data_IF_875280616621
#
_entry.id   IF_875280616621
#
_cell.length_a   1.000
_cell.length_b   1.000
_cell.length_c   1.000
_cell.angle_alpha   90.00
_cell.angle_beta   90.00
_cell.angle_gamma   90.00
#
_symmetry.space_group_name_H-M   'P 1'
#
loop_
_entity.id
_entity.type
_entity.pdbx_description
1 polymer ?
#
# COMPACT_ATOMS: atom_id res chain seq x y z
N UNK A 1 -64.00 3.58 37.68
CA UNK A 1 -63.04 3.09 36.90
C UNK A 1 -62.38 3.37 36.02
N UNK A 2 -61.84 3.33 35.88
CA UNK A 2 -60.93 3.87 35.03
C UNK A 2 -59.86 3.28 34.84
N UNK A 3 -59.86 3.01 34.57
CA UNK A 3 -59.00 2.30 33.94
C UNK A 3 -58.37 3.12 33.42
N UNK A 4 -57.82 3.03 33.25
CA UNK A 4 -56.51 3.46 32.93
C UNK A 4 -55.93 2.79 32.01
N UNK A 5 -55.84 2.90 31.14
CA UNK A 5 -55.06 2.40 30.35
C UNK A 5 -53.63 2.41 30.13
N UNK A 6 -53.25 2.36 30.69
CA UNK A 6 -52.15 2.05 30.27
C UNK A 6 -52.06 2.30 29.32
N UNK A 7 -51.60 2.67 28.32
CA UNK A 7 -50.71 2.54 27.19
C UNK A 7 -49.14 2.77 27.47
N UNK A 8 -48.90 1.76 27.41
CA UNK A 8 -47.85 1.42 27.26
C UNK A 8 -47.59 1.80 25.89
N UNK A 9 -47.05 3.13 26.19
CA UNK A 9 -46.11 3.36 25.12
C UNK A 9 -44.78 3.14 24.96
N UNK A 10 -44.87 1.93 24.11
CA UNK A 10 -43.47 1.18 23.40
C UNK A 10 -43.11 1.69 22.21
N UNK A 11 -42.25 2.58 22.85
CA UNK A 11 -41.68 3.40 22.77
C UNK A 11 -39.77 2.21 21.83
N UNK A 12 -40.30 1.27 20.80
CA UNK A 12 -39.14 1.21 20.73
C UNK A 12 -37.79 2.03 19.77
N UNK A 13 -36.99 1.83 21.04
CA UNK A 13 -35.88 2.72 19.88
C UNK A 13 -35.51 2.17 18.58
N UNK A 14 -35.39 2.92 18.15
CA UNK A 14 -34.99 2.76 16.38
C UNK A 14 -33.30 2.71 17.07
N UNK A 15 -33.68 1.32 16.64
CA UNK A 15 -32.19 0.97 16.23
C UNK A 15 -31.47 0.98 15.29
N UNK A 16 -31.10 2.36 15.11
CA UNK A 16 -30.50 2.63 13.90
C UNK A 16 -29.32 2.13 14.32
N UNK A 17 -29.11 1.24 13.87
CA UNK A 17 -27.20 1.20 13.28
C UNK A 17 -27.05 1.68 12.74
N UNK A 18 -26.49 2.41 12.66
CA UNK A 18 -25.09 3.03 12.21
C UNK A 18 -24.38 1.85 11.59
N UNK A 19 -24.70 2.08 10.17
CA UNK A 19 -23.85 1.02 9.23
C UNK A 19 -23.13 2.19 9.05
N UNK A 20 -23.54 3.21 8.78
CA UNK A 20 -23.06 4.30 8.21
C UNK A 20 -21.52 4.54 7.89
N UNK A 21 -20.82 3.97 8.81
CA UNK A 21 -19.50 4.05 8.94
C UNK A 21 -18.87 2.82 7.88
N UNK A 22 -19.69 2.07 7.29
CA UNK A 22 -18.54 1.55 6.61
C UNK A 22 -18.97 1.65 5.05
N UNK A 23 -19.88 2.79 4.61
CA UNK A 23 -20.24 2.81 3.82
C UNK A 23 -19.15 3.95 2.80
N UNK A 24 -18.21 4.23 3.27
CA UNK A 24 -16.70 4.97 2.70
C UNK A 24 -16.34 3.97 2.12
N UNK A 25 -15.31 4.36 1.26
CA UNK A 25 -14.46 3.38 0.46
C UNK A 25 -13.41 2.74 1.39
N UNK A 26 -13.08 1.44 1.17
CA UNK A 26 -12.29 1.08 2.21
C UNK A 26 -10.56 1.94 1.85
N UNK A 27 -10.33 2.30 3.22
CA UNK A 27 -8.75 2.50 3.33
C UNK A 27 -7.82 1.84 2.16
N UNK A 28 -6.80 2.48 1.48
CA UNK A 28 -6.57 2.10 0.85
C UNK A 28 -5.68 0.81 1.40
N UNK A 29 -5.51 -0.17 1.15
CA UNK A 29 -5.29 -1.44 2.50
C UNK A 29 -3.88 -2.08 1.64
N UNK A 30 -2.82 -2.51 2.46
CA UNK A 30 -1.73 -2.96 2.07
C UNK A 30 -2.27 -4.17 1.89
N UNK A 31 -1.82 -4.95 0.56
CA UNK A 31 -2.11 -5.89 0.44
C UNK A 31 -0.59 -6.70 -0.04
N UNK A 32 -0.81 -7.65 1.31
CA UNK A 32 0.69 -8.21 1.62
C UNK A 32 1.43 -9.30 0.27
N UNK A 33 0.26 -10.49 0.76
CA UNK A 33 0.41 -11.38 -0.64
C UNK A 33 0.04 -11.04 -1.75
N UNK A 34 -0.33 -9.76 -2.51
CA UNK A 34 -0.12 -9.35 -3.48
C UNK A 34 1.40 -9.00 -4.00
N UNK A 35 1.92 -8.24 -3.05
CA UNK A 35 3.77 -8.47 -2.94
C UNK A 35 4.26 -9.34 -2.92
N UNK A 36 4.09 -10.35 -2.17
CA UNK A 36 4.87 -11.15 -1.92
C UNK A 36 5.13 -12.19 -3.39
N UNK A 37 3.58 -12.37 -3.60
CA UNK A 37 3.52 -13.21 -4.86
C UNK A 37 4.37 -12.31 -5.69
N UNK A 38 3.75 -11.24 -6.50
CA UNK A 38 4.53 -10.66 -7.42
C UNK A 38 6.01 -10.76 -7.37
N UNK A 39 6.90 -10.33 -6.32
CA UNK A 39 8.25 -10.18 -6.60
C UNK A 39 8.71 -11.21 -6.31
N UNK A 40 7.94 -12.40 -5.93
CA UNK A 40 8.56 -14.34 -5.81
C UNK A 40 8.70 -14.29 -7.23
N UNK A 41 7.67 -14.52 -7.72
CA UNK A 41 7.37 -15.35 -9.18
C UNK A 41 8.42 -14.50 -10.41
N UNK A 42 9.16 -13.31 -10.13
CA UNK A 42 9.87 -12.06 -10.88
C UNK A 42 10.76 -13.09 -10.56
N UNK A 43 12.03 -13.25 -11.63
CA UNK A 43 13.18 -13.44 -11.26
C UNK A 43 14.25 -12.67 -10.73
N UNK A 44 14.94 -12.74 -10.07
CA UNK A 44 16.09 -11.86 -10.13
C UNK A 44 16.16 -11.24 -8.33
N UNK A 45 14.99 -10.97 -7.97
CA UNK A 45 15.17 -10.50 -6.56
C UNK A 45 15.80 -11.56 -5.33
N UNK A 46 15.32 -13.03 -5.63
CA UNK A 46 15.93 -13.61 -4.51
C UNK A 46 16.17 -13.43 -3.38
N UNK A 47 15.14 -13.16 -2.92
CA UNK A 47 14.62 -12.48 -1.24
C UNK A 47 14.81 -14.44 -0.95
N UNK A 48 15.49 -14.38 0.50
CA UNK A 48 15.82 -15.29 1.47
C UNK A 48 14.76 -16.03 2.01
N UNK A 49 13.47 -14.78 2.16
CA UNK A 49 12.07 -15.68 2.52
C UNK A 49 11.03 -14.56 2.75
N UNK A 50 10.06 -14.49 3.11
CA UNK A 50 8.92 -13.71 2.95
C UNK A 50 9.41 -12.33 3.52
N UNK A 51 9.33 -12.50 4.89
CA UNK A 51 9.82 -11.68 5.80
C UNK A 51 10.97 -10.71 5.41
N UNK A 52 11.77 -11.19 4.84
CA UNK A 52 13.06 -9.88 4.02
C UNK A 52 12.31 -9.03 2.78
N UNK A 53 11.53 -10.30 2.26
CA UNK A 53 10.95 -9.24 0.87
C UNK A 53 10.01 -8.40 1.18
N UNK A 54 9.01 -8.87 2.55
CA UNK A 54 8.63 -7.24 2.81
C UNK A 54 9.23 -6.30 3.51
N UNK A 55 9.77 -6.78 4.54
CA UNK A 55 11.20 -5.78 5.07
C UNK A 55 11.62 -4.71 4.33
N UNK A 56 12.22 -5.35 2.96
CA UNK A 56 13.18 -4.59 1.71
C UNK A 56 11.64 -4.09 0.93
N UNK A 57 10.86 -3.98 0.82
CA UNK A 57 9.26 -3.57 0.45
C UNK A 57 8.85 -2.32 1.01
N UNK A 58 8.72 -2.30 2.48
CA UNK A 58 8.69 -1.36 3.19
C UNK A 58 9.42 -0.18 3.49
N UNK A 59 10.92 -0.68 3.35
CA UNK A 59 12.06 0.18 3.17
C UNK A 59 11.53 0.96 1.89
N UNK A 60 11.14 0.31 0.73
CA UNK A 60 11.20 1.44 -0.13
C UNK A 60 10.16 2.11 -0.05
N UNK A 61 9.07 1.68 0.51
CA UNK A 61 8.18 2.58 1.42
C UNK A 61 8.35 3.67 1.97
N UNK A 62 9.69 3.40 2.90
CA UNK A 62 9.81 4.87 3.84
C UNK A 62 10.85 5.76 2.95
N UNK A 63 11.32 4.98 2.14
CA UNK A 63 12.39 5.94 1.39
C UNK A 63 11.11 7.04 0.21
N UNK A 64 10.29 6.37 0.14
CA UNK A 64 9.49 7.15 -0.82
C UNK A 64 8.64 8.34 -0.03
N UNK A 65 8.27 7.76 0.76
CA UNK A 65 7.62 8.62 2.51
C UNK A 65 8.06 9.62 2.51
N UNK A 66 9.57 9.24 2.59
CA UNK A 66 10.52 10.54 3.76
C UNK A 66 10.83 11.22 2.57
N UNK A 67 10.64 11.14 1.28
CA UNK A 67 11.03 12.35 0.26
C UNK A 67 12.11 11.77 -0.64
N UNK A 68 12.74 10.42 -0.39
CA UNK A 68 13.75 10.48 -1.01
C UNK A 68 13.51 10.41 -2.88
N UNK A 69 14.65 10.99 -3.56
CA UNK A 69 14.11 11.16 -4.83
C UNK A 69 14.12 9.58 -5.41
N UNK A 70 13.45 9.60 -6.90
CA UNK A 70 13.29 8.68 -7.57
C UNK A 70 14.75 7.75 -7.79
N UNK A 71 15.59 8.96 -8.03
CA UNK A 71 17.08 8.30 -9.04
C UNK A 71 17.46 7.65 -7.65
N UNK A 72 17.59 8.18 -6.39
CA UNK A 72 18.21 7.13 -5.14
C UNK A 72 17.42 6.30 -4.90
N UNK A 73 16.39 5.88 -4.52
CA UNK A 73 16.07 5.17 -4.81
C UNK A 73 16.02 3.75 -6.00
N UNK A 74 16.07 4.35 -7.02
CA UNK A 74 16.58 3.19 -8.27
C UNK A 74 17.84 2.73 -8.13
N UNK A 75 18.87 4.01 -7.75
CA UNK A 75 20.36 3.61 -7.64
C UNK A 75 20.27 2.60 -6.25
N UNK A 76 19.70 2.64 -5.21
CA UNK A 76 20.06 2.07 -4.69
C UNK A 76 19.71 0.55 -4.86
N UNK A 77 18.09 0.35 -5.34
CA UNK A 77 18.06 -1.05 -5.83
C UNK A 77 18.67 -1.99 -6.50
N UNK A 78 19.25 -1.22 -7.44
CA UNK A 78 20.06 -1.28 -9.00
C UNK A 78 21.46 -1.74 -7.85
N UNK A 79 21.86 -0.95 -6.65
CA UNK A 79 23.26 -1.94 -6.06
C UNK A 79 22.98 -2.78 -5.21
N UNK A 80 21.82 -3.26 -4.48
CA UNK A 80 21.49 -3.90 -3.64
C UNK A 80 21.31 -5.49 -4.54
N UNK A 81 20.85 -5.08 -5.67
CA UNK A 81 20.81 -6.83 -6.48
C UNK A 81 21.78 -6.70 -7.29
N UNK A 82 22.40 -5.48 -7.24
CA UNK A 82 23.79 -6.04 -8.57
C UNK A 82 23.06 -6.14 -9.72
N UNK A 83 21.71 -5.43 -10.15
CA UNK A 83 21.36 -5.43 -11.47
C UNK A 83 21.10 -3.81 -12.06
N UNK A 84 22.03 -3.52 -12.76
CA UNK A 84 21.81 -2.10 -13.37
C UNK A 84 20.50 -1.63 -14.26
N UNK A 85 19.00 -2.49 -14.52
CA UNK A 85 18.35 -2.39 -15.17
C UNK A 85 17.10 -2.13 -14.73
N UNK A 86 16.86 -1.01 -15.22
CA UNK A 86 15.94 0.20 -14.74
C UNK A 86 14.77 -0.68 -14.63
N UNK A 87 14.34 -1.65 -15.52
CA UNK A 87 13.27 -2.09 -15.26
C UNK A 87 12.73 -2.95 -13.80
N UNK A 88 13.71 -3.48 -13.83
CA UNK A 88 14.04 -4.53 -12.65
C UNK A 88 13.65 -3.51 -11.73
N UNK A 89 14.19 -2.85 -10.99
CA UNK A 89 14.18 -1.65 -10.33
C UNK A 89 12.90 -0.70 -9.98
N UNK A 90 12.43 -0.52 -11.09
CA UNK A 90 11.23 0.04 -10.98
C UNK A 90 10.04 -1.05 -10.75
N UNK A 91 10.25 -2.26 -11.23
CA UNK A 91 9.24 -3.23 -10.92
C UNK A 91 8.98 -3.13 -9.16
N UNK A 92 10.18 -3.31 -8.94
CA UNK A 92 9.88 -3.55 -7.55
C UNK A 92 9.37 -2.16 -6.58
N UNK A 93 9.83 -1.02 -7.01
CA UNK A 93 8.84 0.28 -6.25
C UNK A 93 8.10 0.41 -6.88
N UNK A 94 7.50 0.03 -7.34
CA UNK A 94 5.86 -0.17 -8.08
C UNK A 94 5.24 -1.25 -7.29
N UNK A 95 5.69 -2.34 -7.63
CA UNK A 95 5.34 -3.58 -6.57
C UNK A 95 5.38 -2.93 -4.75
N UNK A 96 5.79 -2.39 -4.79
CA UNK A 96 6.21 -1.94 -2.96
C UNK A 96 5.17 -0.56 -2.74
N UNK A 97 4.98 0.12 -3.10
CA UNK A 97 4.44 1.48 -3.59
C UNK A 97 2.35 0.76 -3.66
N UNK A 98 2.40 0.46 -4.81
CA UNK A 98 1.19 -0.05 -5.14
C UNK A 98 0.36 -1.04 -4.05
N UNK A 99 1.21 -2.23 -3.50
CA UNK A 99 0.68 -3.38 -2.54
C UNK A 99 1.24 -3.09 -1.24
N UNK A 100 2.06 -2.30 -1.38
CA UNK A 100 2.02 -2.12 0.50
C UNK A 100 1.93 -1.01 1.39
N UNK A 101 2.01 0.22 0.29
CA UNK A 101 1.96 1.93 0.93
C UNK A 101 1.14 2.51 -0.22
N UNK A 102 0.00 2.08 -0.75
CA UNK A 102 -0.91 2.77 -1.80
C UNK A 102 -1.28 4.42 -1.85
N UNK A 103 -0.81 4.79 -0.73
CA UNK A 103 -1.09 6.25 -0.57
C UNK A 103 0.04 6.97 -0.90
N UNK A 104 1.37 6.38 -1.05
CA UNK A 104 2.39 7.26 -1.45
C UNK A 104 2.13 6.84 -3.37
N UNK A 105 1.24 6.83 -3.63
CA UNK A 105 1.53 6.62 -4.64
C UNK A 105 1.58 7.73 -5.88
N UNK A 106 0.75 8.89 -5.52
CA UNK A 106 1.39 10.09 -5.73
C UNK A 106 2.24 11.01 -5.62
N UNK A 107 2.55 10.53 -4.81
CA UNK A 107 4.57 10.98 -4.10
C UNK A 107 5.15 10.34 -5.08
N UNK A 108 5.18 8.99 -5.08
CA UNK A 108 6.21 8.17 -6.27
C UNK A 108 5.99 8.74 -7.77
N UNK A 109 4.86 8.83 -7.99
CA UNK A 109 4.57 9.51 -9.61
C UNK A 109 5.45 11.08 -9.84
N UNK A 110 5.12 11.77 -9.07
CA UNK A 110 5.67 13.28 -8.98
C UNK A 110 6.87 13.17 -8.63
N UNK A 111 7.55 11.57 -7.81
CA UNK A 111 8.98 12.04 -7.82
C UNK A 111 9.62 11.12 -9.19
N UNK A 112 9.00 10.48 -9.92
CA UNK A 112 9.60 9.15 -10.89
C UNK A 112 9.55 10.63 -12.44
N UNK A 113 8.40 11.62 -12.46
CA UNK A 113 7.89 12.22 -13.25
C UNK A 113 9.27 13.02 -14.20
N UNK A 114 10.42 13.44 -13.86
CA UNK A 114 11.15 13.77 -14.23
C UNK A 114 12.62 12.72 -14.24
N UNK A 115 12.31 11.70 -14.23
CA UNK A 115 13.33 10.55 -13.74
C UNK A 115 13.97 9.94 -15.56
N UNK A 116 15.20 9.96 -15.34
CA UNK A 116 16.03 10.19 -16.65
C UNK A 116 16.81 9.01 -16.88
N UNK A 117 16.66 7.93 -17.51
CA UNK A 117 17.45 6.57 -17.13
C UNK A 117 19.00 6.96 -17.83
N UNK A 118 19.89 6.67 -17.37
CA UNK A 118 21.53 6.53 -17.54
C UNK A 118 21.19 6.35 -19.01
N UNK A 119 21.94 6.69 -19.90
CA UNK A 119 22.08 6.30 -21.11
C UNK A 119 23.25 5.54 -21.17
N UNK A 120 23.73 4.41 -21.98
CA UNK A 120 24.43 3.25 -22.24
C UNK A 120 25.53 4.10 -23.40
#
# INVERSE_FOLDING_TARGET
>A
MNKSTLTAALTLPALTVACAGVLGSPPARADTVAYLVNVTVRPGYNFANADDALSYGHTVCTDIGSGRSYDDVMGRIKSDFNNPDDYQASYLINQAVNELCPALIWQLRNSAANYRPPQS
#
